data_IF_654064375343
#
_entry.id   IF_654064375343
#
_cell.length_a   1.000
_cell.length_b   1.000
_cell.length_c   1.000
_cell.angle_alpha   90.00
_cell.angle_beta   90.00
_cell.angle_gamma   90.00
#
_symmetry.space_group_name_H-M   'P 1'
#
loop_
_entity.id
_entity.type
_entity.pdbx_description
1 polymer ?
#
# COMPACT_ATOMS: atom_id res chain seq x y z
N UNK A 1 -12.71 4.71 -6.01
CA UNK A 1 -12.60 3.52 -6.22
C UNK A 1 -13.02 2.91 -7.67
N UNK A 2 -12.45 2.33 -8.37
CA UNK A 2 -12.85 1.99 -9.91
C UNK A 2 -13.84 1.12 -9.92
N UNK A 3 -14.41 0.66 -8.76
CA UNK A 3 -15.79 -0.55 -9.04
C UNK A 3 -14.79 -2.25 -9.48
N UNK A 4 -16.29 -2.82 -9.63
CA UNK A 4 -15.63 -3.84 -9.56
C UNK A 4 -16.52 -4.87 -11.17
N UNK A 5 -16.47 -3.90 -11.85
CA UNK A 5 -17.18 -4.06 -13.21
C UNK A 5 -16.42 -4.64 -14.33
N UNK A 6 -16.85 -5.25 -15.17
CA UNK A 6 -16.36 -6.25 -16.28
C UNK A 6 -15.66 -5.24 -16.76
N UNK A 7 -15.42 -3.86 -17.41
CA UNK A 7 -14.98 -2.81 -17.27
C UNK A 7 -13.77 -2.64 -16.48
N UNK A 8 -13.90 -2.26 -15.35
CA UNK A 8 -12.86 -2.54 -14.09
C UNK A 8 -11.77 -3.06 -14.52
N UNK A 9 -12.23 -4.67 -14.40
CA UNK A 9 -11.22 -5.95 -14.90
C UNK A 9 -10.60 -5.73 -16.18
N UNK A 10 -11.38 -5.13 -17.43
CA UNK A 10 -10.30 -4.86 -18.29
C UNK A 10 -9.23 -3.89 -18.07
N UNK A 11 -9.67 -3.09 -17.48
CA UNK A 11 -8.82 -1.86 -17.56
C UNK A 11 -7.75 -2.08 -16.62
N UNK A 12 -7.52 -2.99 -15.49
CA UNK A 12 -6.45 -3.79 -14.95
C UNK A 12 -5.48 -4.75 -15.32
N UNK A 13 -6.63 -5.34 -16.32
CA UNK A 13 -5.60 -6.41 -17.25
C UNK A 13 -5.01 -5.72 -18.20
N UNK A 14 -5.50 -4.83 -18.82
CA UNK A 14 -4.73 -4.04 -19.90
C UNK A 14 -3.24 -2.68 -18.89
N UNK A 15 -3.33 -2.66 -17.94
CA UNK A 15 -2.10 -2.06 -16.94
C UNK A 15 -1.22 -3.02 -17.21
N UNK A 16 -1.58 -4.07 -16.47
CA UNK A 16 -0.59 -5.36 -16.53
C UNK A 16 -0.06 -5.48 -17.47
N UNK A 17 -0.94 -5.87 -19.15
CA UNK A 17 -0.29 -6.53 -19.89
C UNK A 17 0.24 -4.96 -20.85
N UNK A 18 0.43 -4.04 -20.67
CA UNK A 18 1.07 -2.84 -21.57
C UNK A 18 1.81 -2.03 -20.65
N UNK A 19 2.09 -2.29 -19.56
CA UNK A 19 2.38 -1.21 -18.40
C UNK A 19 3.85 -1.35 -18.58
N UNK A 20 4.52 -0.87 -18.24
CA UNK A 20 6.46 -0.71 -17.81
C UNK A 20 6.40 0.06 -16.95
N UNK A 21 6.01 1.04 -16.35
CA UNK A 21 5.87 2.37 -15.02
C UNK A 21 5.87 1.17 -13.81
N UNK A 22 6.48 1.51 -12.81
CA UNK A 22 5.65 1.36 -11.14
C UNK A 22 4.24 1.29 -10.66
N UNK A 23 3.69 0.32 -10.61
CA UNK A 23 2.09 0.68 -10.37
C UNK A 23 2.29 0.36 -8.82
N UNK A 24 0.91 1.29 -8.65
CA UNK A 24 0.65 1.26 -6.74
C UNK A 24 -1.13 0.95 -7.26
N UNK A 25 -1.65 -0.38 -6.49
CA UNK A 25 -2.58 -1.03 -7.10
C UNK A 25 -3.85 -1.32 -5.26
N UNK A 26 -4.38 -0.62 -5.09
CA UNK A 26 -5.32 -0.26 -3.55
C UNK A 26 -6.89 -1.00 -3.94
N UNK A 27 -7.28 -0.76 -3.39
CA UNK A 27 -8.62 -0.66 -2.94
C UNK A 27 -9.57 -1.79 -4.01
N UNK A 28 -10.26 -1.11 -4.99
CA UNK A 28 -11.18 -2.22 -6.05
C UNK A 28 -9.66 -3.01 -6.98
N UNK A 29 -9.19 -2.23 -7.36
CA UNK A 29 -7.80 -2.32 -7.75
C UNK A 29 -7.33 -4.18 -7.45
N UNK A 30 -7.14 -4.18 -6.05
CA UNK A 30 -6.79 -4.89 -5.21
C UNK A 30 -7.67 -6.74 -5.76
N UNK A 31 -9.35 -6.41 -5.49
CA UNK A 31 -10.23 -7.05 -5.89
C UNK A 31 -10.45 -7.62 -7.18
N UNK A 32 -10.13 -6.60 -8.30
CA UNK A 32 -10.25 -6.77 -9.25
C UNK A 32 -8.71 -7.52 -9.65
N UNK A 33 -7.67 -7.48 -9.35
CA UNK A 33 -6.48 -8.07 -9.49
C UNK A 33 -7.16 -9.64 -9.14
N UNK A 34 -7.43 -9.73 -7.93
CA UNK A 34 -7.46 -11.13 -7.17
C UNK A 34 -8.47 -12.09 -8.15
N UNK A 35 -9.51 -11.62 -8.30
CA UNK A 35 -10.52 -12.13 -9.36
C UNK A 35 -9.47 -12.44 -10.74
N UNK A 36 -9.00 -12.06 -11.51
CA UNK A 36 -8.51 -12.05 -12.77
C UNK A 36 -7.08 -13.09 -12.50
N UNK A 37 -6.33 -13.35 -10.97
CA UNK A 37 -5.10 -14.35 -11.08
C UNK A 37 -5.80 -15.52 -10.64
N UNK A 38 -7.24 -15.54 -10.39
CA UNK A 38 -8.01 -17.42 -10.09
C UNK A 38 -8.38 -17.66 -11.63
N UNK A 39 -8.90 -16.87 -12.12
CA UNK A 39 -9.94 -16.50 -13.25
C UNK A 39 -8.61 -17.19 -14.81
N UNK A 40 -7.79 -16.46 -14.71
CA UNK A 40 -6.69 -16.45 -15.69
C UNK A 40 -5.40 -16.47 -15.84
N UNK A 41 -4.70 -17.41 -15.98
CA UNK A 41 -3.33 -18.28 -15.76
C UNK A 41 -2.74 -17.38 -16.65
N UNK A 42 -2.85 -16.91 -17.79
CA UNK A 42 -1.72 -15.79 -18.69
C UNK A 42 -1.73 -14.75 -17.54
N UNK A 43 -3.06 -13.92 -17.38
CA UNK A 43 -2.60 -12.79 -16.85
C UNK A 43 -1.32 -13.25 -15.22
N UNK A 44 -1.60 -14.23 -14.51
CA UNK A 44 -1.17 -14.89 -13.18
C UNK A 44 0.56 -14.87 -13.50
N UNK A 45 0.64 -15.53 -15.37
CA UNK A 45 2.20 -14.73 -15.16
C UNK A 45 2.65 -13.42 -15.98
N UNK A 46 2.22 -13.13 -16.46
CA UNK A 46 2.28 -11.33 -16.49
C UNK A 46 2.28 -10.59 -15.63
N UNK A 47 1.95 -11.01 -14.26
CA UNK A 47 1.48 -10.49 -13.08
C UNK A 47 3.26 -10.87 -11.95
N UNK A 48 3.58 -11.95 -12.06
CA UNK A 48 4.92 -12.58 -11.73
C UNK A 48 5.77 -11.66 -12.79
N UNK A 49 5.87 -11.53 -14.11
CA UNK A 49 6.80 -11.56 -14.88
C UNK A 49 6.79 -9.76 -15.12
N UNK A 50 5.83 -8.88 -14.37
CA UNK A 50 5.96 -7.43 -14.56
C UNK A 50 7.16 -6.57 -14.33
N UNK A 51 7.71 -6.26 -14.81
CA UNK A 51 9.14 -5.69 -14.95
C UNK A 51 9.15 -4.36 -13.97
N UNK A 52 7.68 -3.56 -14.13
CA UNK A 52 7.94 -2.33 -13.84
C UNK A 52 7.88 -1.99 -12.07
N UNK A 53 7.79 -3.38 -11.74
CA UNK A 53 7.53 -3.69 -9.97
C UNK A 53 6.46 -2.95 -9.64
N UNK A 54 5.60 -3.38 -8.40
CA UNK A 54 4.18 -3.60 -8.24
C UNK A 54 4.43 -3.15 -6.57
N UNK A 55 3.33 -2.21 -5.86
CA UNK A 55 3.08 -1.95 -4.82
C UNK A 55 1.67 -2.44 -4.54
N UNK A 56 1.19 -3.25 -3.68
CA UNK A 56 -0.01 -3.84 -3.42
C UNK A 56 0.05 -3.42 -1.94
N UNK A 57 -1.06 -2.68 -1.53
CA UNK A 57 -1.64 -2.31 -0.47
C UNK A 57 -3.13 -2.13 0.13
N UNK A 58 -3.25 -4.34 0.52
CA UNK A 58 -3.98 -4.84 0.98
C UNK A 58 -4.13 -4.31 2.35
N UNK A 59 -5.52 -4.29 2.64
CA UNK A 59 -6.12 -4.91 4.15
C UNK A 59 -6.58 -6.32 4.50
N UNK A 60 -6.69 -6.79 5.13
CA UNK A 60 -6.67 -7.98 5.77
C UNK A 60 -7.94 -8.78 4.54
N UNK A 61 -8.77 -8.01 5.02
CA UNK A 61 -9.81 -8.53 3.81
C UNK A 61 -9.63 -8.62 2.19
N UNK A 62 -8.64 -7.69 1.77
CA UNK A 62 -8.15 -7.68 0.29
C UNK A 62 -6.78 -8.68 -0.01
N UNK A 63 -6.07 -9.26 1.06
CA UNK A 63 -4.88 -9.75 1.02
C UNK A 63 -5.68 -11.52 1.09
N UNK A 64 -6.56 -11.80 2.32
CA UNK A 64 -7.19 -13.15 1.68
C UNK A 64 -7.87 -12.92 0.75
N UNK A 65 -8.40 -12.42 -0.42
CA UNK A 65 -8.97 -12.43 -1.26
C UNK A 65 -8.16 -12.65 -2.23
N UNK A 66 -6.98 -11.92 -1.76
CA UNK A 66 -5.62 -11.98 -2.77
C UNK A 66 -5.06 -13.75 -2.84
N UNK A 67 -5.12 -14.00 -1.52
CA UNK A 67 -3.57 -15.12 -1.35
C UNK A 67 -5.02 -16.55 -0.82
N UNK A 68 -6.27 -16.03 -1.41
CA UNK A 68 -7.47 -17.54 -0.62
C UNK A 68 -7.18 -17.91 0.66
N UNK A 69 -6.11 -16.89 1.60
CA UNK A 69 -6.17 -17.52 3.37
C UNK A 69 -7.38 -16.72 4.16
N UNK A 70 -7.53 -17.02 5.02
CA UNK A 70 -8.41 -17.39 6.15
C UNK A 70 -7.83 -15.96 6.92
N UNK A 71 -8.70 -14.32 7.27
CA UNK A 71 -8.40 -13.70 8.01
C UNK A 71 -7.28 -13.59 9.17
N UNK A 72 -8.09 -15.14 10.07
CA UNK A 72 -7.42 -15.32 11.09
C UNK A 72 -6.35 -16.11 10.79
N UNK A 73 -5.88 -16.50 10.04
CA UNK A 73 -4.35 -17.09 10.22
C UNK A 73 -3.44 -15.81 9.02
N UNK A 74 -4.19 -14.80 8.23
CA UNK A 74 -3.37 -13.83 8.00
C UNK A 74 -2.85 -12.80 9.32
N UNK A 75 -3.97 -12.82 10.20
CA UNK A 75 -3.52 -12.09 11.58
C UNK A 75 -2.80 -12.43 12.49
N UNK A 76 -2.67 -14.26 12.36
CA UNK A 76 -1.81 -14.37 13.54
C UNK A 76 -0.47 -14.40 13.11
N UNK A 77 -0.01 -14.19 12.34
CA UNK A 77 1.31 -14.07 11.92
C UNK A 77 1.84 -12.53 10.50
N UNK A 78 1.62 -11.27 10.45
CA UNK A 78 1.52 -10.21 9.47
C UNK A 78 2.74 -10.28 8.83
N UNK A 79 3.71 -10.74 9.54
CA UNK A 79 4.99 -10.46 8.82
C UNK A 79 4.96 -11.64 7.66
N UNK A 80 4.92 -12.44 7.64
CA UNK A 80 4.68 -13.77 7.72
C UNK A 80 3.96 -13.99 5.78
N UNK A 81 2.90 -13.75 6.50
CA UNK A 81 1.55 -13.58 5.46
C UNK A 81 2.14 -12.30 4.41
N UNK A 82 2.32 -11.16 4.55
CA UNK A 82 3.01 -9.90 4.23
C UNK A 82 4.54 -10.64 2.86
N UNK A 83 5.13 -11.19 3.73
CA UNK A 83 6.49 -11.84 2.74
C UNK A 83 6.38 -13.16 2.10
N UNK A 84 5.15 -13.89 2.27
CA UNK A 84 4.92 -15.03 1.54
C UNK A 84 4.10 -14.33 0.38
N UNK A 85 3.81 -13.61 0.16
CA UNK A 85 2.72 -12.67 -0.98
C UNK A 85 3.56 -12.34 -1.97
N UNK A 86 4.22 -11.41 -0.90
CA UNK A 86 5.62 -10.77 -1.85
C UNK A 86 6.43 -11.72 -2.90
N UNK A 87 6.54 -11.16 -4.27
CA UNK A 87 7.41 -11.59 -5.61
C UNK A 87 8.50 -10.65 -5.71
N UNK A 88 8.95 -11.20 -6.03
CA UNK A 88 10.51 -10.93 -6.88
C UNK A 88 9.57 -9.29 -8.00
N UNK A 89 10.03 -7.87 -7.56
CA UNK A 89 9.60 -7.01 -8.34
C UNK A 89 7.91 -6.62 -7.66
N UNK A 90 7.41 -7.18 -6.38
CA UNK A 90 6.65 -6.50 -6.22
C UNK A 90 6.63 -6.77 -4.26
N UNK A 91 6.01 -5.15 -3.78
CA UNK A 91 5.30 -5.08 -2.41
C UNK A 91 4.16 -4.89 -1.52
N UNK A 92 4.27 -5.94 -0.92
CA UNK A 92 3.17 -5.91 -0.03
C UNK A 92 3.42 -4.67 0.83
N UNK A 93 2.30 -4.04 1.35
CA UNK A 93 1.91 -3.17 2.34
C UNK A 93 0.35 -3.59 2.99
N UNK A 94 0.83 -4.27 3.77
CA UNK A 94 -0.39 -4.94 4.57
C UNK A 94 -0.75 -4.67 5.83
N UNK A 95 -1.73 -3.63 5.20
CA UNK A 95 -2.65 -2.77 6.29
C UNK A 95 -3.36 -3.07 7.49
N UNK A 96 -2.84 -2.71 8.79
CA UNK A 96 -3.76 -3.44 9.99
C UNK A 96 -3.40 -2.22 11.10
N UNK A 97 -3.85 -2.75 11.79
CA UNK A 97 -3.36 -1.71 13.41
C UNK A 97 -1.60 -1.39 13.47
N UNK A 98 -0.94 -2.44 13.00
CA UNK A 98 0.68 -2.12 12.61
C UNK A 98 1.08 -2.30 10.89
N UNK A 99 0.85 -1.25 10.48
CA UNK A 99 1.52 -1.95 8.88
C UNK A 99 2.67 -2.82 8.43
N UNK A 100 2.25 -3.69 7.62
CA UNK A 100 3.72 -4.10 7.78
C UNK A 100 3.93 -4.06 5.86
N UNK A 101 5.60 -3.83 5.53
CA UNK A 101 6.22 -3.95 4.80
C UNK A 101 7.26 -4.46 4.05
N UNK A 102 6.31 -5.35 3.24
CA UNK A 102 7.45 -6.49 2.34
C UNK A 102 7.86 -6.94 1.01
N UNK A 103 9.19 -7.08 0.92
CA UNK A 103 9.54 -7.39 -0.54
C UNK A 103 9.50 -8.91 -0.81
N UNK A 104 9.30 -9.99 0.01
CA UNK A 104 9.40 -11.09 0.30
C UNK A 104 10.83 -11.46 1.13
N UNK A 105 12.03 -10.46 1.19
CA UNK A 105 12.86 -10.42 2.19
C UNK A 105 12.34 -10.47 3.40
N UNK A 106 13.89 -11.11 4.29
CA UNK A 106 13.42 -10.91 6.06
C UNK A 106 14.44 -10.30 6.55
N UNK A 107 14.35 -9.36 7.74
CA UNK A 107 12.99 -8.86 8.43
C UNK A 107 12.39 -8.05 7.14
N UNK A 108 10.67 -8.40 7.65
CA UNK A 108 10.29 -6.97 6.83
C UNK A 108 9.86 -5.75 8.05
N UNK A 109 9.96 -4.42 7.16
CA UNK A 109 9.57 -3.36 8.26
C UNK A 109 8.05 -3.30 8.39
N UNK A 110 8.20 -3.16 9.84
CA UNK A 110 6.80 -2.92 10.82
C UNK A 110 7.05 -1.67 11.37
N UNK A 111 5.67 -0.77 10.54
CA UNK A 111 5.46 0.60 10.73
C UNK A 111 5.67 0.83 12.54
N UNK A 112 5.97 1.53 12.70
CA UNK A 112 5.48 1.88 14.33
C UNK A 112 4.65 3.38 14.57
N UNK A 113 4.62 4.38 13.19
CA UNK A 113 4.23 5.72 13.31
C UNK A 113 2.68 5.28 13.19
N UNK A 114 1.94 6.41 13.49
CA UNK A 114 0.53 6.62 13.63
C UNK A 114 -0.05 6.19 14.49
N UNK A 115 -1.56 6.17 14.77
CA UNK A 115 -2.51 6.07 15.62
C UNK A 115 -4.00 5.88 14.93
N UNK A 116 -4.64 5.49 15.89
CA UNK A 116 -6.37 5.12 15.86
C UNK A 116 -7.23 5.80 15.53
N UNK A 117 -6.61 7.16 14.88
CA UNK A 117 -7.56 8.57 15.09
C UNK A 117 -7.41 8.15 13.19
N UNK A 118 -6.65 7.74 12.96
CA UNK A 118 -6.50 7.09 11.42
C UNK A 118 -7.33 6.24 10.70
N UNK A 119 -8.26 5.58 11.51
CA UNK A 119 -8.88 4.59 11.45
C UNK A 119 -10.34 5.27 10.37
N UNK A 120 -10.16 6.49 9.96
CA UNK A 120 -11.39 6.85 9.14
C UNK A 120 -10.96 6.69 6.94
N UNK A 121 -12.41 6.44 6.84
CA UNK A 121 -12.51 6.48 5.29
C UNK A 121 -11.82 7.31 4.31
N UNK A 122 -11.02 6.91 3.33
CA UNK A 122 -10.38 7.43 2.40
C UNK A 122 -8.68 7.69 3.33
N UNK A 123 -8.79 7.20 4.57
CA UNK A 123 -7.15 7.09 5.16
C UNK A 123 -5.78 6.58 4.05
N UNK A 124 -6.94 5.23 3.79
CA UNK A 124 -5.57 4.20 2.56
C UNK A 124 -5.90 5.15 1.46
N UNK A 125 -6.70 5.49 0.71
CA UNK A 125 -6.25 6.46 -0.45
C UNK A 125 -5.30 7.50 -0.55
N UNK A 126 -5.13 8.64 0.97
CA UNK A 126 -4.29 9.21 0.97
C UNK A 126 -2.41 8.65 0.71
N UNK A 127 -2.76 7.47 1.89
CA UNK A 127 -1.41 6.40 1.66
C UNK A 127 -1.11 6.05 0.68
N UNK A 128 -1.96 5.56 -0.42
CA UNK A 128 -1.57 5.31 -2.13
C UNK A 128 -1.14 6.77 -2.59
N UNK A 129 -1.30 7.55 -2.13
CA UNK A 129 -1.44 8.88 -3.14
C UNK A 129 0.29 9.40 -2.69
N UNK A 130 0.60 9.26 -1.03
CA UNK A 130 1.81 9.65 -0.88
C UNK A 130 2.82 8.61 -1.34
N UNK A 131 2.67 6.92 -1.39
CA UNK A 131 3.54 6.41 -1.93
C UNK A 131 3.62 6.46 -3.39
N UNK A 132 2.54 7.03 -4.63
CA UNK A 132 2.85 7.48 -5.53
C UNK A 132 3.39 8.82 -5.62
N UNK A 133 3.51 9.76 -4.65
CA UNK A 133 4.27 10.81 -4.88
C UNK A 133 5.62 10.24 -4.64
N UNK A 134 6.41 9.51 -4.00
CA UNK A 134 7.23 8.79 -3.99
C UNK A 134 8.36 8.27 -4.66
N UNK A 135 7.49 7.40 -5.31
CA UNK A 135 7.52 7.12 -6.98
C UNK A 135 8.00 8.05 -7.84
N UNK A 136 6.95 8.87 -8.16
CA UNK A 136 7.09 9.98 -9.08
C UNK A 136 7.98 10.88 -8.77
N UNK A 137 8.73 10.84 -7.40
CA UNK A 137 9.97 11.26 -7.23
C UNK A 137 10.85 10.62 -7.52
N UNK A 138 10.91 9.52 -8.05
CA UNK A 138 12.05 8.35 -8.72
C UNK A 138 12.80 8.08 -7.57
N UNK A 139 12.22 7.61 -6.34
CA UNK A 139 13.01 6.61 -5.27
C UNK A 139 11.95 5.06 -5.62
N UNK A 140 13.14 3.82 -5.34
CA UNK A 140 12.66 2.73 -5.67
C UNK A 140 11.29 2.62 -4.68
N UNK A 141 10.58 1.17 -5.22
CA UNK A 141 9.30 0.53 -4.72
C UNK A 141 9.19 0.45 -3.14
N UNK A 142 10.40 -0.12 -2.89
CA UNK A 142 10.62 -0.72 -0.95
C UNK A 142 11.02 0.80 -0.79
N UNK A 143 11.80 1.88 -0.85
CA UNK A 143 12.01 2.57 -0.35
C UNK A 143 10.69 3.30 -0.24
N UNK A 144 10.03 4.00 -1.66
CA UNK A 144 8.29 4.42 -1.80
C UNK A 144 7.52 4.15 -0.79
N UNK A 145 7.53 2.39 -0.67
CA UNK A 145 6.60 1.83 0.19
C UNK A 145 7.16 2.32 1.92
N UNK A 146 7.76 2.03 1.91
CA UNK A 146 8.41 2.03 3.61
C UNK A 146 8.30 3.98 3.79
N UNK A 147 8.57 4.09 2.92
CA UNK A 147 8.74 5.81 3.73
C UNK A 147 6.92 6.64 3.46
N UNK A 148 6.37 5.93 2.46
CA UNK A 148 5.23 6.56 2.40
C UNK A 148 4.28 5.89 3.66
N UNK A 149 4.68 4.83 4.24
CA UNK A 149 3.31 4.35 5.53
C UNK A 149 3.94 5.17 6.09
N UNK A 150 5.22 5.35 6.76
CA UNK A 150 6.16 6.28 8.03
C UNK A 150 5.62 7.36 7.76
N UNK A 151 5.80 7.94 6.76
CA UNK A 151 5.31 9.60 6.68
C UNK A 151 3.83 9.94 6.53
N UNK A 152 2.66 8.80 6.07
CA UNK A 152 1.78 8.52 6.36
C UNK A 152 1.48 8.73 8.18
N UNK A 153 1.65 7.74 8.75
CA UNK A 153 1.56 7.14 10.16
C UNK A 153 2.07 8.85 10.80
N UNK A 154 3.07 9.56 10.81
CA UNK A 154 3.91 10.70 11.56
C UNK A 154 2.68 11.66 10.46
N UNK A 155 2.08 11.91 9.69
CA UNK A 155 1.00 12.96 9.39
C UNK A 155 -0.09 12.50 10.35
N UNK A 156 -0.44 11.38 10.62
CA UNK A 156 -1.45 11.06 11.24
C UNK A 156 -1.23 11.42 12.60
N UNK A 157 0.05 11.49 13.16
CA UNK A 157 -0.01 11.47 14.97
C UNK A 157 0.16 13.02 14.69
N UNK A 158 0.24 13.98 14.37
CA UNK A 158 0.44 15.27 13.78
C UNK A 158 -0.75 16.24 14.16
N UNK A 159 -1.56 15.04 13.21
CA UNK A 159 -3.33 15.88 12.98
C UNK A 159 -3.70 15.10 14.48
N UNK A 160 -3.57 14.11 14.60
CA UNK A 160 -4.60 13.59 16.27
C UNK A 160 -3.56 14.79 17.45
N UNK A 161 -2.53 15.04 17.48
CA UNK A 161 -1.71 15.79 17.95
C UNK A 161 -2.48 17.16 18.37
N UNK A 162 -2.50 18.01 17.19
CA UNK A 162 -3.32 18.77 17.03
C UNK A 162 -5.29 19.07 16.82
N UNK A 163 -5.70 18.19 16.27
CA UNK A 163 -7.32 17.83 16.66
C UNK A 163 -7.90 17.41 17.08
N UNK A 164 -6.57 15.92 17.87
CA UNK A 164 -7.83 15.12 19.09
C UNK A 164 -7.77 14.07 18.25
N UNK A 165 -8.28 12.38 18.07
CA UNK A 165 -7.79 11.60 17.68
C UNK A 165 -9.28 11.44 17.06
N UNK A 166 -10.85 12.02 17.47
CA UNK A 166 -12.01 11.32 16.80
C UNK A 166 -12.03 12.55 16.02
N UNK A 167 -11.18 13.76 15.95
CA UNK A 167 -10.97 14.79 15.22
C UNK A 167 -10.73 14.77 13.43
N UNK A 168 -9.78 13.85 13.39
CA UNK A 168 -8.87 13.54 12.22
C UNK A 168 -9.70 13.29 11.24
N UNK A 169 -9.38 13.96 10.05
CA UNK A 169 -10.12 13.42 8.89
C UNK A 169 -9.16 12.88 7.80
N UNK A 170 -9.26 12.30 7.17
CA UNK A 170 -8.15 11.55 6.34
C UNK A 170 -7.63 12.51 4.97
N UNK A 171 -8.63 13.86 4.64
CA UNK A 171 -8.32 14.66 3.67
C UNK A 171 -7.30 15.90 5.15
N UNK A 172 -7.47 15.76 5.93
CA UNK A 172 -5.97 16.61 6.88
C UNK A 172 -4.88 16.12 6.95
N UNK A 173 -4.43 14.48 6.67
CA UNK A 173 -3.37 14.19 6.72
C UNK A 173 -2.36 14.59 5.58
N UNK A 174 -2.91 15.00 4.50
CA UNK A 174 -1.76 15.84 3.24
C UNK A 174 -1.86 16.88 3.72
N UNK A 175 -2.44 17.98 4.52
CA UNK A 175 -2.01 19.04 5.01
C UNK A 175 -0.39 19.33 5.96
N UNK A 176 -0.48 18.00 7.02
CA UNK A 176 0.93 17.46 7.65
C UNK A 176 1.48 17.40 7.33
N UNK A 177 1.34 16.16 6.04
CA UNK A 177 2.47 16.13 5.51
C UNK A 177 3.94 17.00 4.57
N UNK A 178 3.45 18.08 4.96
CA UNK A 178 4.60 19.37 4.09
C UNK A 178 5.33 19.49 5.75
N UNK A 179 4.47 19.76 6.75
CA UNK A 179 5.52 19.81 7.82
C UNK A 179 6.56 18.67 8.26
N UNK A 180 5.93 17.78 8.05
CA UNK A 180 6.77 16.32 8.42
C UNK A 180 7.90 16.59 7.09
N UNK A 181 7.77 16.58 5.86
CA UNK A 181 9.07 16.67 4.93
C UNK A 181 9.95 17.76 4.88
N UNK A 182 8.69 19.18 5.90
CA UNK A 182 9.87 20.06 5.89
C UNK A 182 10.80 20.11 6.98
N UNK A 183 10.82 19.11 7.84
CA UNK A 183 12.06 18.91 9.05
C UNK A 183 13.51 18.32 8.83
N UNK A 184 13.83 19.82 8.20
CA UNK A 184 15.41 19.78 7.99
C UNK A 184 16.11 19.03 9.21
N UNK A 185 16.31 17.66 8.56
CA UNK A 185 17.50 16.57 9.28
C UNK A 185 18.58 16.76 8.80
N UNK A 186 18.62 17.27 7.24
CA UNK A 186 20.35 17.67 7.02
C UNK A 186 21.12 19.18 7.75
N UNK A 187 21.99 18.33 8.04
CA UNK A 187 23.45 19.84 8.31
C UNK A 187 23.51 20.40 6.93
N UNK A 188 23.01 21.82 7.86
CA UNK A 188 23.46 23.16 6.60
C UNK A 188 25.23 22.38 6.52
N UNK A 189 25.76 22.33 5.48
CA UNK A 189 27.19 22.06 4.77
C UNK A 189 27.50 23.72 4.95
#
# INVERSE_FOLDING_TARGET
GIGQSAFARKLVKQVLTLGKAPLVIDADGLNNLAALLQEDTELRQLFHEYEGGMILTPHLKEMSRLTGEEIAEIRSNLPKAAASTADKGHVIVLKDARTIVSDGSVPSYINMSGNNGMATGGSGDVLTGIICGFLAGGLDILTAARLGVYCHGLAGDAAAKEKGYYSVLAGDLPNYLETILKRKHFPEE
#
